data_IF_250829113277
#
_entry.id   IF_250829113277
#
_cell.length_a   1.000
_cell.length_b   1.000
_cell.length_c   1.000
_cell.angle_alpha   90.00
_cell.angle_beta   90.00
_cell.angle_gamma   90.00
#
_symmetry.space_group_name_H-M   'P 1'
#
loop_
_entity.id
_entity.type
_entity.pdbx_description
1 polymer ?
#
# COMPACT_ATOMS: atom_id res chain seq x y z
N UNK A 1 -8.84 7.21 -16.55
CA UNK A 1 -8.11 7.78 -17.50
C UNK A 1 -6.92 8.62 -16.91
N UNK A 2 -7.54 9.73 -16.40
CA UNK A 2 -7.09 10.93 -16.22
C UNK A 2 -5.51 10.49 -15.06
N UNK A 3 -5.60 9.85 -13.82
CA UNK A 3 -4.72 9.14 -12.51
C UNK A 3 -3.71 8.60 -13.71
N UNK A 4 -3.91 7.86 -14.88
CA UNK A 4 -2.79 7.23 -15.33
C UNK A 4 -2.09 7.96 -16.05
N UNK A 5 -2.68 9.20 -16.97
CA UNK A 5 -2.19 9.64 -17.64
C UNK A 5 -1.20 10.96 -17.06
N UNK A 6 -1.90 11.43 -15.55
CA UNK A 6 -1.06 12.57 -14.64
C UNK A 6 0.09 12.10 -14.39
N UNK A 7 0.10 10.67 -13.52
CA UNK A 7 1.24 9.90 -13.01
C UNK A 7 2.35 9.66 -14.49
N UNK A 8 2.21 9.40 -15.86
CA UNK A 8 2.73 8.89 -16.62
C UNK A 8 3.67 10.62 -17.34
N UNK A 9 2.85 11.78 -17.37
CA UNK A 9 3.44 13.11 -17.47
C UNK A 9 3.90 13.80 -16.08
N UNK A 10 4.39 13.43 -14.50
CA UNK A 10 5.16 13.84 -14.33
C UNK A 10 6.64 13.97 -14.37
N UNK A 11 6.71 15.41 -14.84
CA UNK A 11 8.32 15.56 -15.29
C UNK A 11 9.34 15.01 -14.25
N UNK A 12 10.12 14.42 -14.20
CA UNK A 12 11.06 13.99 -13.39
C UNK A 12 11.82 15.13 -12.85
N UNK A 13 11.81 16.20 -13.52
CA UNK A 13 12.14 17.33 -12.77
C UNK A 13 11.72 17.84 -10.94
N UNK A 14 10.24 17.94 -11.17
CA UNK A 14 9.82 18.38 -10.08
C UNK A 14 9.67 16.87 -9.10
N UNK A 15 10.98 17.49 -8.05
CA UNK A 15 11.22 16.59 -6.52
C UNK A 15 10.15 17.09 -5.99
N UNK A 16 9.85 15.79 -5.62
CA UNK A 16 8.64 15.43 -4.56
C UNK A 16 9.32 16.74 -3.77
N UNK A 17 8.26 16.88 -3.16
CA UNK A 17 8.67 18.22 -1.68
C UNK A 17 9.09 17.29 -0.89
N UNK A 18 10.15 17.94 -0.19
CA UNK A 18 11.09 16.36 0.91
C UNK A 18 10.61 16.38 2.04
N UNK A 19 9.36 17.14 2.58
CA UNK A 19 8.23 17.09 3.70
C UNK A 19 7.55 15.87 3.46
N UNK A 20 6.91 15.06 2.37
CA UNK A 20 5.79 14.18 2.77
C UNK A 20 6.57 13.14 2.87
N UNK A 21 6.01 12.35 3.80
CA UNK A 21 6.36 10.55 4.21
C UNK A 21 5.34 10.21 4.84
N UNK A 22 5.47 8.94 4.90
CA UNK A 22 4.14 7.84 5.66
C UNK A 22 5.01 7.10 6.38
N UNK A 23 4.38 6.46 7.01
CA UNK A 23 5.01 5.37 8.45
C UNK A 23 3.61 4.53 8.88
N UNK A 24 3.82 3.57 8.00
CA UNK A 24 3.07 2.04 8.34
C UNK A 24 3.51 1.27 9.45
N UNK A 25 2.88 0.95 10.47
CA UNK A 25 3.09 0.29 11.33
C UNK A 25 2.00 -1.06 11.58
N UNK A 26 2.53 -2.64 11.92
CA UNK A 26 2.22 -3.44 12.16
C UNK A 26 2.21 -3.99 13.33
N UNK A 27 1.68 -4.36 14.44
CA UNK A 27 1.95 -5.11 15.83
C UNK A 27 1.01 -6.77 15.70
N UNK A 28 1.86 -7.42 15.28
CA UNK A 28 1.10 -8.75 15.94
C UNK A 28 0.67 -9.05 17.21
N UNK A 29 -0.59 -10.11 16.87
CA UNK A 29 -0.95 -10.37 18.21
C UNK A 29 0.04 -10.97 19.69
N UNK A 30 1.06 -11.37 19.43
CA UNK A 30 1.99 -11.12 20.95
C UNK A 30 2.67 -10.52 21.45
N UNK A 31 2.16 -9.00 20.61
CA UNK A 31 2.93 -7.96 21.33
C UNK A 31 2.08 -6.85 21.52
N UNK A 32 0.59 -7.33 21.36
CA UNK A 32 -0.12 -6.33 21.46
C UNK A 32 -0.76 -6.65 22.99
N UNK A 33 -1.46 -5.38 23.60
CA UNK A 33 -1.49 -5.37 25.04
C UNK A 33 -3.08 -6.31 25.21
N UNK A 34 -4.10 -5.95 24.03
CA UNK A 34 -5.79 -6.27 23.80
C UNK A 34 -5.09 -8.25 22.98
N UNK A 35 -3.97 -8.53 22.75
CA UNK A 35 -3.74 -9.78 21.99
C UNK A 35 -4.35 -9.29 20.13
N UNK A 36 -4.76 -8.62 20.14
CA UNK A 36 -5.10 -8.61 18.73
C UNK A 36 -4.15 -7.79 17.57
N UNK A 37 -4.28 -8.02 16.26
CA UNK A 37 -3.61 -7.60 15.86
C UNK A 37 -3.83 -5.94 15.40
N UNK A 38 -2.73 -4.53 15.14
CA UNK A 38 -2.83 -3.69 14.96
C UNK A 38 -2.21 -3.11 13.76
N UNK A 39 -3.05 -2.30 12.96
CA UNK A 39 -2.10 -2.20 11.80
C UNK A 39 -2.59 -0.57 11.95
N UNK A 40 -1.92 0.20 11.74
CA UNK A 40 -1.92 1.98 11.77
C UNK A 40 -1.03 2.57 10.48
N UNK A 41 -1.25 3.31 10.19
CA UNK A 41 -0.79 4.69 9.36
C UNK A 41 -0.45 5.66 9.67
N UNK A 42 0.51 6.49 9.95
CA UNK A 42 0.60 7.78 9.05
C UNK A 42 0.72 8.49 7.69
N UNK A 43 -0.06 9.03 7.25
CA UNK A 43 -0.13 9.32 5.82
C UNK A 43 0.16 11.44 5.89
N UNK A 44 1.25 11.62 5.33
CA UNK A 44 1.54 12.91 5.18
C UNK A 44 1.92 12.97 3.72
N UNK A 45 0.53 13.80 3.50
CA UNK A 45 0.88 14.25 2.17
C UNK A 45 0.75 15.50 1.61
N UNK A 46 0.24 15.92 0.15
CA UNK A 46 0.41 17.27 0.00
C UNK A 46 -1.29 18.12 0.85
N UNK A 47 -0.76 19.27 1.45
CA UNK A 47 -2.36 19.49 2.03
C UNK A 47 -3.89 19.97 1.85
N UNK A 48 -3.65 20.20 0.28
CA UNK A 48 -4.99 20.12 -0.37
C UNK A 48 -5.87 18.72 -0.46
N UNK A 49 -4.75 17.69 0.04
CA UNK A 49 -5.79 16.44 0.60
C UNK A 49 -6.45 16.21 1.62
N UNK A 50 -5.74 17.41 2.16
CA UNK A 50 -7.09 17.02 3.93
C UNK A 50 -8.45 17.78 3.87
N UNK A 51 -8.49 18.45 2.41
CA UNK A 51 -9.63 18.74 2.38
C UNK A 51 -10.83 17.91 1.46
N UNK A 52 -9.90 16.69 0.50
CA UNK A 52 -10.60 15.66 -0.24
C UNK A 52 -10.84 14.61 0.28
N UNK A 53 -9.80 14.24 1.68
CA UNK A 53 -9.71 12.91 2.38
C UNK A 53 -11.41 12.51 2.82
N UNK A 54 -11.46 11.13 2.44
CA UNK A 54 -13.31 10.48 2.73
C UNK A 54 -12.79 8.75 3.26
N UNK A 55 -13.58 8.80 3.93
CA UNK A 55 -13.94 7.32 4.40
C UNK A 55 -14.79 6.93 3.90
N UNK A 56 -14.76 5.56 3.04
CA UNK A 56 -15.57 5.35 2.28
C UNK A 56 -16.34 3.31 2.71
N UNK A 57 -17.48 3.81 2.87
CA UNK A 57 -17.83 1.89 3.39
C UNK A 57 -18.91 1.72 2.10
N UNK A 58 -17.57 0.57 1.78
CA UNK A 58 -18.33 -0.49 0.68
C UNK A 58 -19.30 -1.40 0.69
N UNK A 59 -20.38 -1.73 0.54
CA UNK A 59 -21.18 -2.96 0.90
C UNK A 59 -22.21 -3.44 -0.87
N UNK A 60 -21.23 -4.50 -1.24
CA UNK A 60 -21.69 -5.06 -2.27
C UNK A 60 -22.97 -6.16 -2.20
N UNK A 61 -23.50 -6.26 -2.91
CA UNK A 61 -24.44 -6.82 -3.09
C UNK A 61 -23.74 -8.86 -2.76
N UNK A 62 -22.87 -8.87 -3.99
CA UNK A 62 -21.97 -10.37 -3.56
C UNK A 62 -20.53 -9.76 -3.72
N UNK A 63 -20.34 -10.02 -2.78
CA UNK A 63 -18.84 -9.35 -2.33
C UNK A 63 -17.74 -9.75 -1.05
N UNK A 64 -17.24 -8.63 -0.99
CA UNK A 64 -16.53 -8.71 0.80
C UNK A 64 -16.69 -7.07 0.97
N UNK A 65 -17.58 -6.92 2.13
CA UNK A 65 -17.67 -5.36 2.71
C UNK A 65 -16.52 -4.84 3.31
N UNK A 66 -16.45 -3.50 3.15
CA UNK A 66 -14.80 -3.01 3.23
C UNK A 66 -15.11 -1.61 3.77
N UNK A 67 -14.01 -0.93 4.89
CA UNK A 67 -13.65 0.21 4.75
C UNK A 67 -12.30 0.57 3.95
N UNK A 68 -12.64 1.72 3.08
CA UNK A 68 -11.19 2.32 2.63
C UNK A 68 -11.41 4.06 2.70
N UNK A 69 -9.86 4.41 3.48
CA UNK A 69 -9.46 5.65 3.16
C UNK A 69 -9.26 5.93 1.62
N UNK A 70 -9.24 7.33 1.09
CA UNK A 70 -8.65 7.66 -0.32
C UNK A 70 -9.32 9.24 -0.24
N UNK A 71 -8.61 9.99 -1.07
CA UNK A 71 -8.87 11.30 -1.35
C UNK A 71 -10.38 11.52 -2.42
N UNK A 72 -10.85 11.93 -2.83
CA UNK A 72 -12.58 12.43 -3.16
C UNK A 72 -11.74 11.73 -4.75
N UNK A 73 -12.88 10.65 -5.48
CA UNK A 73 -12.53 10.27 -7.39
C UNK A 73 -11.48 9.39 -6.86
N UNK A 74 -10.65 9.17 -5.89
CA UNK A 74 -9.76 7.88 -6.00
C UNK A 74 -10.57 6.42 -4.87
N UNK A 75 -9.71 5.17 -5.43
CA UNK A 75 -10.37 3.81 -5.35
C UNK A 75 -10.24 3.47 -3.98
N UNK A 76 -8.92 3.59 -3.81
CA UNK A 76 -8.85 3.06 -2.19
C UNK A 76 -6.94 3.70 -2.51
N UNK A 77 -7.02 4.19 -0.90
CA UNK A 77 -5.23 4.03 -0.42
C UNK A 77 -5.29 3.19 0.65
N UNK A 78 -5.41 2.99 1.35
CA UNK A 78 -5.50 2.35 2.95
C UNK A 78 -7.07 1.67 3.29
N UNK A 79 -6.99 0.66 4.07
CA UNK A 79 -8.21 -0.01 4.16
C UNK A 79 -8.24 -1.57 5.19
N UNK A 80 -9.94 -1.58 5.23
CA UNK A 80 -9.67 -3.04 5.87
C UNK A 80 -11.23 -3.53 5.26
N UNK A 81 -10.99 -4.85 5.12
CA UNK A 81 -12.03 -5.89 4.57
C UNK A 81 -12.84 -6.50 5.88
N UNK A 82 -13.95 -6.94 5.64
CA UNK A 82 -14.75 -7.67 6.43
C UNK A 82 -14.29 -9.01 6.96
N UNK A 83 -13.37 -9.78 6.70
CA UNK A 83 -12.67 -11.09 6.57
C UNK A 83 -11.11 -10.80 7.18
N UNK A 84 -10.95 -9.89 7.70
CA UNK A 84 -10.23 -9.22 8.49
C UNK A 84 -8.42 -9.02 7.57
N UNK A 85 -8.44 -8.67 6.31
CA UNK A 85 -7.19 -8.46 5.66
C UNK A 85 -7.39 -6.60 5.93
N UNK A 86 -5.86 -6.39 6.25
CA UNK A 86 -5.78 -4.74 5.94
C UNK A 86 -4.57 -4.59 5.58
N UNK A 87 -4.87 -3.29 4.28
CA UNK A 87 -3.65 -2.66 3.80
C UNK A 87 -3.57 -1.35 3.82
N UNK A 88 -2.41 -0.76 4.18
CA UNK A 88 -1.58 0.45 4.03
C UNK A 88 -0.60 0.36 2.67
N UNK A 89 -0.25 1.54 2.46
CA UNK A 89 0.80 1.96 0.91
C UNK A 89 1.51 3.29 1.53
N UNK A 90 3.02 3.01 1.20
CA UNK A 90 3.74 4.39 1.72
C UNK A 90 4.44 4.30 0.25
N UNK A 91 5.21 5.63 0.02
CA UNK A 91 5.23 6.10 -1.58
C UNK A 91 7.15 5.53 -1.44
N UNK A 92 7.27 5.08 -2.48
CA UNK A 92 8.98 4.63 -2.90
C UNK A 92 9.40 5.33 -4.24
N UNK A 93 10.61 5.18 -4.40
CA UNK A 93 10.91 5.69 -5.43
C UNK A 93 11.82 4.62 -6.14
N UNK A 94 12.09 4.55 -7.27
CA UNK A 94 13.39 3.86 -7.71
C UNK A 94 13.99 4.32 -9.37
N UNK A 95 14.73 3.82 -9.99
CA UNK A 95 15.37 4.16 -11.28
C UNK A 95 14.28 3.58 -12.63
N UNK A 96 13.57 2.17 -12.43
CA UNK A 96 12.84 1.84 -12.59
C UNK A 96 10.99 2.62 -13.09
N UNK A 97 10.72 3.47 -12.22
CA UNK A 97 9.44 4.35 -12.38
C UNK A 97 9.24 5.09 -13.14
N UNK A 98 8.12 4.43 -14.23
CA UNK A 98 7.11 5.32 -14.78
C UNK A 98 8.07 4.52 -16.25
N UNK A 99 9.03 3.94 -16.42
CA UNK A 99 9.64 3.05 -17.64
C UNK A 99 8.45 2.72 -18.56
N UNK A 100 7.75 1.88 -17.78
CA UNK A 100 6.38 1.16 -18.18
C UNK A 100 5.28 1.26 -17.98
N UNK A 101 4.08 1.05 -18.54
CA UNK A 101 2.98 1.13 -18.26
C UNK A 101 2.38 -0.25 -17.70
N UNK A 102 1.75 0.50 -15.99
CA UNK A 102 1.41 -0.92 -15.21
C UNK A 102 -0.18 -0.51 -14.70
N UNK A 103 -0.46 -1.24 -13.72
CA UNK A 103 -1.72 -1.27 -13.12
C UNK A 103 -1.54 -0.02 -12.21
N UNK A 104 -2.64 1.09 -12.02
CA UNK A 104 -2.30 2.19 -11.31
C UNK A 104 -2.58 1.59 -9.83
N UNK A 105 -1.91 1.83 -8.88
CA UNK A 105 -1.87 1.30 -7.33
C UNK A 105 -2.78 1.41 -6.67
N UNK A 106 -3.97 2.31 -6.94
CA UNK A 106 -5.34 1.94 -6.27
C UNK A 106 -6.21 1.41 -6.97
N UNK A 107 -5.99 0.64 -7.91
CA UNK A 107 -6.99 -0.79 -7.94
C UNK A 107 -6.35 -2.01 -7.44
N UNK A 108 -5.37 -2.12 -7.20
CA UNK A 108 -4.49 -3.38 -6.90
C UNK A 108 -4.84 -3.09 -5.38
N UNK A 109 -4.71 -1.95 -5.19
CA UNK A 109 -5.30 -1.88 -3.30
C UNK A 109 -6.77 -2.02 -3.43
N UNK A 110 -7.84 -1.62 -4.27
CA UNK A 110 -9.46 -1.89 -4.50
C UNK A 110 -9.56 -3.12 -4.48
N UNK A 111 -8.57 -4.18 -5.23
CA UNK A 111 -8.77 -5.26 -5.54
C UNK A 111 -8.53 -6.12 -4.36
N UNK A 112 -7.14 -5.65 -3.47
CA UNK A 112 -6.83 -6.73 -2.22
C UNK A 112 -8.39 -6.30 -1.56
N UNK A 113 -8.97 -5.19 -0.90
CA UNK A 113 -10.12 -4.96 -0.34
C UNK A 113 -11.06 -6.43 -0.55
N UNK A 114 -11.10 -6.33 -1.87
CA UNK A 114 -12.06 -7.45 -2.70
C UNK A 114 -12.20 -8.95 -1.96
N UNK A 115 -11.16 -9.27 -2.12
CA UNK A 115 -10.51 -10.45 -1.92
C UNK A 115 -10.86 -11.32 -0.53
N UNK A 116 -11.80 -12.76 -0.50
CA UNK A 116 -12.00 -13.45 0.52
C UNK A 116 -10.62 -14.00 0.99
N UNK A 117 -9.60 -14.14 0.09
CA UNK A 117 -8.41 -15.11 0.54
C UNK A 117 -7.49 -14.79 0.29
N UNK A 118 -6.65 -14.41 1.16
CA UNK A 118 -5.11 -13.70 1.59
C UNK A 118 -4.36 -13.71 0.57
N UNK A 119 -4.53 -15.56 -0.11
CA UNK A 119 -3.58 -15.74 -1.40
C UNK A 119 -3.48 -15.09 -2.47
N UNK A 120 -4.52 -14.42 -2.61
CA UNK A 120 -5.07 -13.73 -3.71
C UNK A 120 -5.00 -12.56 -4.05
N UNK A 121 -4.85 -11.97 -2.65
CA UNK A 121 -3.86 -10.90 -1.99
C UNK A 121 -2.89 -10.42 -2.40
N UNK A 122 -2.38 -11.56 -1.70
CA UNK A 122 -0.29 -11.76 -2.06
C UNK A 122 0.07 -11.49 -3.33
N UNK A 123 -0.93 -12.82 -4.45
CA UNK A 123 -0.63 -12.47 -5.62
C UNK A 123 -1.12 -11.15 -6.38
N UNK A 124 -1.78 -10.62 -6.44
CA UNK A 124 -2.12 -9.26 -6.45
C UNK A 124 -0.97 -8.06 -6.56
N UNK A 125 -0.64 -8.10 -5.10
CA UNK A 125 0.04 -7.09 -4.64
C UNK A 125 1.10 -7.39 -5.50
N UNK A 126 1.88 -8.64 -5.58
CA UNK A 126 3.30 -9.40 -6.10
C UNK A 126 3.78 -9.14 -7.13
N UNK A 127 1.89 -9.79 -8.31
CA UNK A 127 2.60 -10.57 -9.44
C UNK A 127 2.01 -8.97 -10.02
N UNK A 128 1.49 -7.87 -9.93
CA UNK A 128 0.54 -7.19 -11.06
C UNK A 128 1.83 -6.49 -11.33
N UNK A 129 2.43 -5.84 -12.70
CA UNK A 129 3.00 -5.05 -12.99
C UNK A 129 2.49 -3.54 -12.39
N UNK A 130 3.26 -2.54 -12.17
CA UNK A 130 3.19 -1.29 -11.36
C UNK A 130 3.58 -0.38 -12.64
N UNK A 131 2.85 1.04 -12.79
CA UNK A 131 3.53 1.87 -13.41
C UNK A 131 4.94 2.84 -12.64
N UNK A 132 4.77 2.55 -11.20
CA UNK A 132 5.77 2.88 -9.98
C UNK A 132 5.68 2.40 -8.76
N UNK A 133 6.81 2.53 -7.92
CA UNK A 133 7.32 2.17 -7.06
C UNK A 133 6.05 2.39 -5.50
N UNK A 134 6.04 1.49 -5.35
CA UNK A 134 5.27 1.58 -3.77
C UNK A 134 5.63 0.75 -2.61
N UNK A 135 5.34 0.58 -1.21
CA UNK A 135 5.34 -0.15 -0.63
C UNK A 135 3.37 -0.73 -0.11
N UNK A 136 3.53 -1.17 -0.05
CA UNK A 136 2.12 -2.03 0.46
C UNK A 136 2.59 -2.82 1.43
N UNK A 137 1.77 -2.76 2.51
CA UNK A 137 1.78 -3.74 4.35
C UNK A 137 0.33 -4.30 4.13
N UNK A 138 0.47 -5.17 3.94
CA UNK A 138 -0.16 -6.46 3.85
C UNK A 138 -0.74 -7.27 5.48
N UNK A 139 -1.95 -7.44 6.20
CA UNK A 139 -2.22 -7.64 7.40
C UNK A 139 -3.20 -8.75 7.16
N UNK A 140 -3.71 -9.80 7.89
CA UNK A 140 -4.60 -10.51 8.55
C UNK A 140 -4.71 -10.87 9.97
N UNK A 141 -6.38 -10.71 10.02
CA UNK A 141 -6.63 -10.68 11.62
C UNK A 141 -5.99 -11.82 12.58
N UNK A 142 -5.59 -12.98 11.98
CA UNK A 142 -5.58 -14.41 12.27
C UNK A 142 -3.69 -14.29 12.44
N UNK A 143 -2.94 -13.13 12.57
CA UNK A 143 -1.99 -12.61 13.32
C UNK A 143 -0.78 -12.95 11.89
N UNK A 144 -1.28 -12.44 10.90
CA UNK A 144 -0.02 -12.80 9.72
C UNK A 144 0.00 -11.72 9.49
N UNK A 145 1.20 -11.00 8.86
CA UNK A 145 1.11 -9.88 7.82
C UNK A 145 2.89 -10.17 7.19
N UNK A 146 2.60 -9.13 6.40
CA UNK A 146 4.33 -8.76 5.50
C UNK A 146 3.78 -7.38 4.50
N UNK A 147 5.46 -6.59 4.56
CA UNK A 147 5.75 -5.77 3.74
C UNK A 147 6.05 -6.30 2.56
N UNK A 148 5.29 -5.52 1.13
CA UNK A 148 5.70 -5.66 -0.40
C UNK A 148 5.83 -4.43 -0.87
N UNK A 149 7.28 -4.35 -0.35
CA UNK A 149 8.29 -3.06 -1.66
C UNK A 149 8.86 -3.87 -2.75
N UNK A 150 7.70 -2.64 -3.84
CA UNK A 150 7.66 -3.21 -4.86
C UNK A 150 7.87 -1.98 -6.27
N UNK A 151 8.48 -2.47 -6.60
CA UNK A 151 9.08 -1.44 -8.05
C UNK A 151 8.46 -1.98 -9.21
N UNK A 152 8.21 -1.07 -9.96
CA UNK A 152 7.22 -1.68 -11.58
C UNK A 152 7.39 -3.01 -11.95
N UNK A 153 8.39 -4.00 -11.84
CA UNK A 153 7.96 -5.12 -12.91
C UNK A 153 8.33 -6.20 -11.23
N UNK A 154 8.95 -6.01 -10.33
CA UNK A 154 9.40 -7.06 -9.30
C UNK A 154 9.07 -6.25 -7.83
N UNK A 155 8.85 -7.51 -6.84
CA UNK A 155 8.21 -7.33 -5.32
C UNK A 155 9.05 -7.92 -4.63
N UNK A 156 9.65 -7.16 -3.39
CA UNK A 156 10.67 -7.74 -2.36
C UNK A 156 9.59 -8.25 -1.10
N UNK A 157 9.58 -8.75 -0.09
CA UNK A 157 8.66 -9.26 1.11
C UNK A 157 9.62 -8.75 2.36
N UNK A 158 9.22 -8.16 3.35
CA UNK A 158 9.68 -7.79 4.63
C UNK A 158 9.34 -8.45 5.57
N UNK A 159 9.24 -9.19 5.97
CA UNK A 159 8.89 -9.81 7.32
C UNK A 159 8.83 -9.13 8.64
N UNK A 160 7.49 -9.48 9.24
CA UNK A 160 7.81 -8.76 10.93
C UNK A 160 9.29 -9.50 11.78
N UNK A 161 9.76 -8.15 12.48
CA UNK A 161 10.76 -9.07 12.94
C UNK A 161 10.46 -8.71 14.94
N UNK A 162 10.58 -9.54 15.62
CA UNK A 162 9.59 -9.98 16.72
C UNK A 162 8.19 -9.05 16.89
N UNK A 163 7.67 -9.17 16.54
CA UNK A 163 6.52 -9.21 16.04
C UNK A 163 5.97 -7.67 15.41
N UNK A 164 7.12 -6.98 15.41
CA UNK A 164 6.43 -5.79 14.59
C UNK A 164 7.05 -5.98 13.14
N UNK A 165 6.25 -4.85 12.53
CA UNK A 165 6.73 -4.82 11.17
C UNK A 165 6.71 -3.17 11.30
N UNK A 166 7.48 -2.34 11.15
CA UNK A 166 7.34 -0.86 10.63
C UNK A 166 7.91 -0.45 9.35
N UNK A 167 7.30 0.26 8.77
CA UNK A 167 8.16 0.87 7.36
C UNK A 167 7.64 2.13 6.80
N UNK A 168 8.70 3.15 6.32
CA UNK A 168 8.59 4.53 5.91
C UNK A 168 8.86 4.53 4.47
N UNK A 169 9.30 5.52 3.95
CA UNK A 169 9.74 5.76 2.56
C UNK A 169 11.22 5.45 2.27
N UNK A 170 11.82 4.53 2.64
CA UNK A 170 12.96 3.90 1.70
C UNK A 170 12.58 2.36 1.75
N UNK A 171 13.69 2.16 0.70
CA UNK A 171 13.75 0.32 0.87
C UNK A 171 14.66 -0.11 1.86
N UNK A 172 14.09 -1.07 2.84
CA UNK A 172 14.63 -1.80 3.61
C UNK A 172 15.34 -2.90 3.15
N UNK A 173 14.80 -4.12 2.55
CA UNK A 173 14.77 -5.36 2.07
C UNK A 173 16.22 -5.22 1.07
N UNK A 174 17.48 -5.63 2.08
CA UNK A 174 18.55 -5.66 1.08
C UNK A 174 18.65 -6.37 -0.45
N UNK A 175 17.79 -7.14 -0.56
CA UNK A 175 17.52 -6.89 -1.98
C UNK A 175 17.48 -6.24 -3.07
N UNK A 176 16.47 -5.51 -2.83
CA UNK A 176 15.68 -4.28 -3.39
C UNK A 176 16.61 -3.44 -3.58
N UNK A 177 17.07 -2.93 -2.04
CA UNK A 177 18.46 -2.30 -2.10
C UNK A 177 20.30 -2.50 -3.36
N UNK A 178 20.35 -3.47 -3.08
CA UNK A 178 21.40 -4.11 -4.21
C UNK A 178 21.02 -4.05 -5.64
N UNK A 179 19.80 -3.93 -5.73
CA UNK A 179 18.88 -3.78 -7.26
C UNK A 179 18.43 -2.29 -7.52
N UNK A 180 18.39 -2.31 -6.75
CA UNK A 180 17.05 -0.64 -7.39
C UNK A 180 17.86 0.90 -6.97
N UNK A 181 19.46 1.05 -6.55
CA UNK A 181 19.52 1.62 -5.22
C UNK A 181 21.37 1.81 -6.19
#
# INVERSE_FOLDING_TARGET
RTEIVADARRDHTQSVPKSDGCTGVIVLPARSKSGKLIHAQNWDWLDSCKETGVVIRVLPEDGVPFLTFTEAGGLARSGLNAVGMSITANYLESDRDFQTFGVPLPFIRRQVLEHRHLAFAIRDIAATPKSCSNNMMLAHKDGWCTSFECAPDESFMVEPEKGLLVHANHWISAVAQSKLI
#
